data_IF_858908661451
#
_entry.id   IF_858908661451
#
_cell.length_a   1.000
_cell.length_b   1.000
_cell.length_c   1.000
_cell.angle_alpha   90.00
_cell.angle_beta   90.00
_cell.angle_gamma   90.00
#
_symmetry.space_group_name_H-M   'P 1'
#
loop_
_entity.id
_entity.type
_entity.pdbx_description
1 polymer ?
#
# COMPACT_ATOMS: atom_id res chain seq x y z
N UNK A 1 1.24 1.42 3.41
CA UNK A 1 0.32 2.26 4.10
C UNK A 1 -1.03 2.22 4.05
N UNK A 2 -2.08 2.08 4.94
CA UNK A 2 -3.43 2.29 4.78
C UNK A 2 -3.45 3.57 5.97
N UNK A 3 -4.09 4.26 5.65
CA UNK A 3 -5.01 5.36 6.78
C UNK A 3 -6.12 5.08 6.76
N UNK A 4 -7.10 4.53 7.97
CA UNK A 4 -8.46 4.83 8.00
C UNK A 4 -8.76 5.30 9.13
N UNK A 5 -9.09 6.56 9.11
CA UNK A 5 -9.69 7.45 10.68
C UNK A 5 -9.80 8.69 10.98
N UNK A 6 -10.99 8.63 11.69
CA UNK A 6 -11.55 10.00 12.20
C UNK A 6 -11.29 10.70 13.24
N UNK A 7 -11.28 11.99 13.11
CA UNK A 7 -10.74 12.97 14.00
C UNK A 7 -11.39 14.35 13.47
N UNK A 8 -12.20 15.00 14.69
CA UNK A 8 -13.39 15.92 14.62
C UNK A 8 -14.36 15.92 13.55
N UNK A 9 -14.70 14.71 13.63
CA UNK A 9 -15.71 14.58 12.57
C UNK A 9 -15.55 14.50 10.76
N UNK A 10 -14.13 14.82 10.92
CA UNK A 10 -13.56 14.57 9.44
C UNK A 10 -12.56 13.18 9.56
N UNK A 11 -12.92 11.92 8.47
CA UNK A 11 -12.99 11.05 8.09
C UNK A 11 -11.84 11.18 6.84
N UNK A 12 -10.50 10.65 7.41
CA UNK A 12 -9.11 10.12 6.41
C UNK A 12 -8.96 8.89 5.96
N UNK A 13 -9.46 8.74 5.00
CA UNK A 13 -9.04 7.20 3.95
C UNK A 13 -8.47 7.35 2.84
N UNK A 14 -6.90 6.71 3.12
CA UNK A 14 -5.92 6.49 1.79
C UNK A 14 -5.07 5.72 1.88
N UNK A 15 -4.97 5.32 0.89
CA UNK A 15 -3.85 3.69 0.71
C UNK A 15 -2.58 4.39 -0.09
N UNK A 16 -1.42 4.02 0.34
CA UNK A 16 -0.43 4.19 -0.68
C UNK A 16 0.87 3.51 0.32
N UNK A 17 2.20 3.37 -0.98
CA UNK A 17 3.07 2.50 -0.41
C UNK A 17 4.56 3.71 0.44
N UNK A 18 5.22 2.73 1.12
CA UNK A 18 5.99 4.08 1.55
C UNK A 18 7.64 3.07 1.88
N UNK A 19 8.64 4.10 1.21
CA UNK A 19 9.77 3.43 1.07
C UNK A 19 10.14 3.41 2.92
N UNK A 20 10.42 2.02 3.09
CA UNK A 20 11.56 1.65 4.21
C UNK A 20 12.44 2.76 4.76
N UNK A 21 13.52 2.49 3.70
CA UNK A 21 14.69 3.12 3.97
C UNK A 21 14.45 4.61 3.51
N UNK A 22 13.80 5.39 3.13
CA UNK A 22 13.67 6.80 3.13
C UNK A 22 13.81 7.27 4.21
N UNK A 23 14.58 8.84 4.04
CA UNK A 23 16.00 9.21 5.26
C UNK A 23 15.67 10.85 4.53
N UNK A 24 15.45 11.63 3.77
CA UNK A 24 14.57 12.71 3.31
C UNK A 24 13.22 13.35 4.11
N UNK A 25 12.60 12.40 3.76
CA UNK A 25 10.59 12.98 4.18
C UNK A 25 10.83 12.18 5.39
N UNK A 26 10.34 13.09 6.72
CA UNK A 26 9.99 12.16 7.85
C UNK A 26 8.51 12.25 7.38
N UNK A 27 7.85 10.86 8.33
CA UNK A 27 6.24 10.94 8.32
C UNK A 27 5.35 12.33 8.34
N UNK A 28 6.21 13.17 9.64
CA UNK A 28 5.59 14.27 10.10
C UNK A 28 5.48 15.01 8.93
N UNK A 29 6.51 15.30 8.16
CA UNK A 29 6.53 15.98 6.79
C UNK A 29 5.66 15.65 5.53
N UNK A 30 4.98 14.35 5.58
CA UNK A 30 4.28 13.83 4.90
C UNK A 30 3.31 13.91 4.93
N UNK A 31 2.97 14.10 6.66
CA UNK A 31 1.31 14.52 6.64
C UNK A 31 1.41 15.90 7.05
N UNK A 32 2.14 16.78 7.28
CA UNK A 32 2.04 18.37 7.35
C UNK A 32 1.30 18.52 5.71
N UNK A 33 1.79 17.93 4.36
CA UNK A 33 1.48 17.80 3.44
C UNK A 33 0.22 17.28 3.01
N UNK A 34 -0.08 15.84 3.30
CA UNK A 34 -1.33 15.54 3.35
C UNK A 34 -2.39 16.33 3.49
N UNK A 35 -2.45 17.14 4.77
CA UNK A 35 -3.15 17.46 5.63
C UNK A 35 -3.20 18.89 5.06
N UNK A 36 -2.32 19.37 4.44
CA UNK A 36 -2.69 20.43 3.55
C UNK A 36 -3.16 20.49 2.05
N UNK A 37 -2.59 19.88 1.32
CA UNK A 37 -3.77 19.43 -0.11
C UNK A 37 -4.93 18.75 0.41
N UNK A 38 -5.36 17.99 1.41
CA UNK A 38 -6.99 18.04 1.91
C UNK A 38 -7.51 18.79 2.69
N UNK A 39 -6.98 20.02 3.08
CA UNK A 39 -7.45 20.89 3.75
C UNK A 39 -7.83 20.56 5.25
N UNK A 40 -7.56 19.73 5.70
CA UNK A 40 -7.46 18.50 7.26
C UNK A 40 -6.57 19.70 8.72
N UNK A 41 -7.40 19.63 9.22
CA UNK A 41 -6.41 19.76 10.64
C UNK A 41 -5.97 19.54 10.91
N UNK A 42 -5.02 20.32 10.45
CA UNK A 42 -2.97 19.48 10.92
C UNK A 42 -2.96 19.12 12.54
N UNK A 43 -3.02 20.14 13.38
CA UNK A 43 -3.13 19.80 14.82
C UNK A 43 -3.52 18.57 15.56
N UNK A 44 -4.48 18.41 14.52
CA UNK A 44 -5.26 16.76 15.09
C UNK A 44 -4.98 15.65 14.38
N UNK A 45 -4.56 15.90 12.77
CA UNK A 45 -4.09 15.03 12.11
C UNK A 45 -2.84 14.85 11.42
N UNK A 46 -2.27 15.77 11.97
CA UNK A 46 -0.42 14.93 11.17
C UNK A 46 0.13 13.89 12.71
N UNK A 47 -0.29 14.47 13.64
CA UNK A 47 0.35 13.26 15.16
C UNK A 47 -0.40 11.69 14.40
N UNK A 48 -1.14 12.05 14.49
CA UNK A 48 -2.28 10.23 14.15
C UNK A 48 -1.52 9.70 13.35
N UNK A 49 -1.69 10.43 11.93
CA UNK A 49 -0.70 10.28 10.87
C UNK A 49 0.45 9.59 10.70
N UNK A 50 1.34 10.26 11.15
CA UNK A 50 2.30 9.81 11.40
C UNK A 50 3.33 8.61 12.47
N UNK A 51 1.95 8.91 13.16
CA UNK A 51 2.76 7.97 14.04
C UNK A 51 1.84 6.17 13.16
N UNK A 52 0.63 6.01 12.92
CA UNK A 52 0.08 5.28 11.83
C UNK A 52 1.03 4.73 10.92
N UNK A 53 2.16 5.60 10.06
CA UNK A 53 3.01 5.36 8.95
C UNK A 53 4.06 4.38 10.11
N UNK A 54 4.24 5.50 11.09
CA UNK A 54 5.78 4.40 11.88
C UNK A 54 5.09 3.11 12.66
N UNK A 55 3.98 2.96 12.80
CA UNK A 55 3.73 1.65 13.36
C UNK A 55 3.64 0.47 11.99
N UNK A 56 2.94 1.27 10.76
CA UNK A 56 2.65 0.02 9.85
C UNK A 56 3.98 -0.11 9.35
N UNK A 57 5.21 0.29 9.49
CA UNK A 57 6.54 0.28 9.16
C UNK A 57 7.49 -0.46 9.62
N UNK A 58 7.17 -0.06 11.29
CA UNK A 58 7.72 -0.93 12.05
C UNK A 58 7.78 -2.02 11.51
N UNK A 59 5.83 -2.40 12.18
CA UNK A 59 5.33 -3.93 11.93
C UNK A 59 5.71 -4.62 10.45
N UNK A 60 6.17 -3.86 9.23
CA UNK A 60 6.97 -4.24 8.44
C UNK A 60 8.00 -5.23 8.09
N UNK A 61 7.96 -6.61 8.26
CA UNK A 61 8.95 -7.11 7.87
C UNK A 61 9.77 -7.42 6.89
N UNK A 62 10.41 -7.34 6.56
CA UNK A 62 11.76 -7.55 5.19
C UNK A 62 11.73 -8.98 5.25
N UNK A 63 10.77 -9.50 4.88
CA UNK A 63 10.94 -10.95 4.52
C UNK A 63 10.53 -11.28 3.19
N UNK A 64 12.28 -10.95 2.89
CA UNK A 64 12.29 -11.71 1.46
C UNK A 64 12.61 -13.28 1.43
N UNK A 65 11.70 -14.10 0.72
CA UNK A 65 11.64 -15.40 0.63
C UNK A 65 13.19 -15.84 0.37
N UNK A 66 14.45 -16.68 1.19
CA UNK A 66 15.55 -16.63 0.35
C UNK A 66 15.02 -17.58 -1.36
N UNK A 67 16.40 -17.34 -2.18
CA UNK A 67 16.83 -17.76 -3.10
C UNK A 67 15.85 -19.20 -3.53
N UNK A 68 14.73 -19.43 -3.67
CA UNK A 68 14.27 -21.09 -4.30
C UNK A 68 13.67 -20.89 -5.36
N UNK A 69 13.62 -21.92 -6.21
CA UNK A 69 12.76 -22.44 -7.56
C UNK A 69 11.27 -22.00 -6.98
N UNK A 70 10.35 -21.12 -7.69
CA UNK A 70 9.11 -21.20 -8.16
C UNK A 70 8.25 -21.01 -6.98
N UNK A 71 7.99 -19.69 -6.48
CA UNK A 71 7.29 -19.61 -5.37
C UNK A 71 5.76 -18.68 -5.77
N UNK A 72 5.16 -19.37 -6.69
CA UNK A 72 3.88 -18.90 -7.13
C UNK A 72 2.74 -18.82 -6.01
N UNK A 73 1.95 -17.63 -5.89
CA UNK A 73 0.45 -17.87 -5.07
C UNK A 73 -0.81 -17.04 -5.95
N UNK A 74 -1.75 -17.15 -5.19
CA UNK A 74 -2.75 -16.32 -5.89
C UNK A 74 -3.08 -15.68 -5.43
N UNK A 75 -2.87 -14.28 -6.10
CA UNK A 75 -3.14 -13.00 -5.56
C UNK A 75 -4.58 -12.47 -5.81
N UNK A 76 -5.81 -12.33 -4.81
CA UNK A 76 -7.12 -11.62 -5.34
C UNK A 76 -6.91 -10.26 -5.06
N UNK A 77 -7.74 -9.63 -6.25
CA UNK A 77 -7.47 -8.23 -5.93
C UNK A 77 -9.55 -7.99 -5.63
N UNK A 78 -9.70 -7.00 -4.54
CA UNK A 78 -10.74 -6.64 -4.54
C UNK A 78 -10.90 -5.45 -4.01
N UNK A 79 -10.71 -4.13 -5.21
CA UNK A 79 -10.49 -3.21 -4.84
C UNK A 79 -12.00 -2.10 -5.19
N UNK A 80 -12.09 -1.22 -4.23
CA UNK A 80 -13.27 -0.23 -4.64
C UNK A 80 -12.71 1.03 -4.70
N UNK A 81 -13.14 2.07 -5.69
CA UNK A 81 -12.76 3.29 -5.96
C UNK A 81 -14.14 4.00 -6.42
N UNK A 82 -14.58 5.16 -5.98
CA UNK A 82 -15.77 5.74 -5.99
C UNK A 82 -17.10 4.38 -6.28
N UNK A 83 -17.54 4.85 -7.50
CA UNK A 83 -18.51 3.42 -7.60
C UNK A 83 -17.87 2.58 -8.44
N UNK A 84 -16.48 2.21 -8.78
CA UNK A 84 -16.30 1.20 -9.38
C UNK A 84 -15.76 0.38 -8.37
N UNK A 85 -15.64 -0.96 -8.98
CA UNK A 85 -14.94 -2.26 -8.28
C UNK A 85 -14.61 -3.31 -8.95
N UNK A 86 -13.05 -3.50 -9.08
CA UNK A 86 -12.17 -3.96 -9.58
C UNK A 86 -11.82 -5.55 -8.49
N UNK A 87 -12.46 -6.61 -9.50
CA UNK A 87 -12.62 -7.81 -8.83
C UNK A 87 -11.95 -8.61 -9.80
N UNK A 88 -10.66 -9.22 -9.41
CA UNK A 88 -9.30 -9.80 -10.26
C UNK A 88 -8.27 -10.93 -9.72
N UNK A 89 -8.23 -11.94 -10.08
CA UNK A 89 -6.87 -13.08 -10.09
C UNK A 89 -5.94 -13.48 -10.23
N UNK A 90 -4.73 -13.56 -10.15
CA UNK A 90 -3.77 -14.31 -11.14
C UNK A 90 -2.17 -14.52 -10.40
N UNK A 91 -1.86 -15.36 -10.58
CA UNK A 91 -0.89 -15.94 -10.13
C UNK A 91 0.25 -15.05 -10.20
N UNK A 92 0.97 -14.85 -9.05
CA UNK A 92 2.23 -13.92 -8.57
C UNK A 92 3.43 -15.03 -7.76
N UNK A 93 4.85 -15.19 -8.47
CA UNK A 93 5.80 -15.75 -8.48
C UNK A 93 6.60 -14.87 -7.54
N UNK A 94 7.19 -14.84 -6.17
CA UNK A 94 6.90 -13.99 -5.31
C UNK A 94 9.25 -14.43 -5.10
N UNK A 95 9.32 -15.15 -5.76
CA UNK A 95 11.01 -15.35 -5.95
C UNK A 95 11.35 -14.49 -7.35
N UNK A 96 10.51 -14.25 -8.12
CA UNK A 96 11.34 -13.05 -9.40
C UNK A 96 11.56 -11.68 -8.71
N UNK A 97 12.78 -11.18 -8.55
CA UNK A 97 12.83 -10.22 -8.13
C UNK A 97 12.56 -8.84 -9.33
N UNK A 98 12.22 -9.29 -10.64
CA UNK A 98 11.93 -8.42 -11.34
C UNK A 98 10.39 -8.17 -11.77
N UNK A 99 9.63 -9.10 -10.54
CA UNK A 99 8.02 -8.79 -10.70
C UNK A 99 8.20 -7.26 -9.62
N UNK A 100 7.64 -6.32 -10.30
CA UNK A 100 7.13 -5.11 -9.72
C UNK A 100 5.61 -4.64 -9.11
N UNK A 101 4.69 -5.17 -7.99
CA UNK A 101 3.37 -4.77 -7.93
C UNK A 101 2.70 -3.04 -8.16
N UNK A 102 3.68 -1.91 -8.18
CA UNK A 102 3.62 -0.55 -8.94
C UNK A 102 3.39 -0.72 -10.26
N UNK A 103 4.42 -1.69 -11.54
CA UNK A 103 4.78 -1.55 -12.86
C UNK A 103 3.55 -2.62 -12.97
N UNK A 104 2.81 -3.74 -12.91
CA UNK A 104 1.88 -4.47 -12.68
C UNK A 104 0.77 -3.49 -12.59
N UNK A 105 0.24 -2.72 -11.61
CA UNK A 105 -1.14 -1.79 -11.16
C UNK A 105 -0.65 -0.91 -12.13
N UNK A 106 0.01 0.08 -12.79
CA UNK A 106 0.11 0.60 -13.50
C UNK A 106 -0.26 -0.05 -15.09
N UNK A 107 0.30 -1.10 -15.51
CA UNK A 107 0.26 -1.74 -16.66
C UNK A 107 -1.76 -2.19 -16.73
N UNK A 108 -2.24 -2.85 -15.53
CA UNK A 108 -3.51 -3.03 -15.31
C UNK A 108 -4.35 -2.38 -15.40
N UNK A 109 -4.31 -1.22 -14.86
CA UNK A 109 -4.75 0.02 -14.66
C UNK A 109 -4.90 0.32 -16.34
N UNK A 110 -3.83 0.94 -16.54
CA UNK A 110 -3.90 1.71 -18.21
C UNK A 110 -4.64 0.73 -18.78
N UNK A 111 -4.68 -0.82 -19.07
CA UNK A 111 -5.33 -1.68 -19.82
C UNK A 111 -6.98 -1.66 -19.77
N UNK A 112 -7.26 -1.48 -18.46
CA UNK A 112 -8.77 -1.23 -17.97
C UNK A 112 -9.55 0.05 -18.25
N UNK A 113 -8.29 0.84 -18.69
CA UNK A 113 -9.07 2.53 -18.93
C UNK A 113 -9.38 3.26 -17.20
N UNK A 114 -8.91 2.48 -15.96
CA UNK A 114 -8.64 2.82 -14.72
C UNK A 114 -7.80 3.76 -14.69
N UNK A 115 -7.82 4.78 -14.18
CA UNK A 115 -6.52 5.81 -13.44
C UNK A 115 -6.87 6.31 -12.40
N UNK A 116 -5.83 7.18 -11.46
CA UNK A 116 -5.93 7.71 -10.11
C UNK A 116 -5.21 6.67 -9.17
N UNK A 117 -6.43 6.38 -8.17
CA UNK A 117 -6.25 5.74 -6.78
C UNK A 117 -6.01 4.42 -7.03
N UNK A 118 -6.92 3.51 -8.31
CA UNK A 118 -6.87 2.11 -8.70
C UNK A 118 -4.94 2.04 -8.49
N UNK A 119 -4.32 2.29 -9.21
CA UNK A 119 -2.76 2.27 -9.09
C UNK A 119 -2.51 1.88 -8.04
N UNK A 120 -2.76 2.77 -6.81
CA UNK A 120 -1.83 2.58 -6.00
C UNK A 120 -2.31 2.16 -4.59
N UNK A 121 -4.02 1.63 -4.98
CA UNK A 121 -4.92 0.27 -4.53
C UNK A 121 -4.46 -0.99 -4.72
N UNK A 122 -4.30 -0.79 -5.85
CA UNK A 122 -3.71 -2.74 -6.46
C UNK A 122 -1.96 -2.62 -5.92
N UNK A 123 -1.62 -1.80 -6.10
CA UNK A 123 -0.09 -2.27 -5.88
C UNK A 123 -0.03 -2.53 -4.41
N UNK A 124 -0.67 -1.37 -3.70
CA UNK A 124 -1.09 -1.85 -1.81
C UNK A 124 -1.76 -3.04 -1.83
N UNK A 125 -2.86 -3.67 -2.52
CA UNK A 125 -3.57 -4.81 -2.09
C UNK A 125 -2.15 -5.72 -2.33
N UNK A 126 -1.34 -6.00 -3.67
CA UNK A 126 -0.79 -6.89 -3.94
C UNK A 126 0.60 -6.66 -3.16
N UNK A 127 1.27 -5.94 -2.38
CA UNK A 127 2.40 -6.00 -1.16
C UNK A 127 1.94 -6.74 0.08
N UNK A 128 0.44 -6.10 0.43
CA UNK A 128 -0.27 -6.77 1.26
C UNK A 128 -0.33 -7.87 1.63
N UNK A 129 -0.64 -8.79 0.15
CA UNK A 129 -0.94 -10.13 0.39
C UNK A 129 0.44 -10.75 0.31
N UNK A 130 1.62 -10.32 -0.66
CA UNK A 130 3.09 -10.52 0.07
C UNK A 130 3.30 -10.66 1.20
N UNK A 131 3.41 -9.64 1.45
CA UNK A 131 3.92 -9.58 2.83
C UNK A 131 3.17 -10.65 3.95
N UNK A 132 2.21 -11.20 3.73
CA UNK A 132 1.10 -11.94 4.38
C UNK A 132 1.62 -13.11 4.33
N UNK A 133 1.83 -13.82 2.66
CA UNK A 133 2.33 -14.88 2.66
C UNK A 133 3.58 -15.20 3.18
N UNK A 134 4.48 -14.11 2.82
CA UNK A 134 5.89 -14.37 3.71
C UNK A 134 5.97 -14.74 4.89
N UNK A 135 4.96 -14.18 5.77
CA UNK A 135 4.91 -14.26 7.03
C UNK A 135 4.75 -16.25 6.86
N UNK A 136 3.11 -16.08 6.64
CA UNK A 136 2.79 -17.80 6.76
C UNK A 136 4.01 -18.82 6.22
N UNK A 137 4.53 -18.66 5.37
CA UNK A 137 5.52 -19.70 4.99
C UNK A 137 6.97 -19.50 5.33
N UNK A 138 7.24 -18.96 6.19
CA UNK A 138 8.28 -18.61 7.25
C UNK A 138 8.39 -19.15 8.24
N UNK A 139 7.67 -20.02 8.45
CA UNK A 139 7.39 -21.43 9.61
C UNK A 139 7.41 -22.58 9.68
#
# INVERSE_FOLDING_TARGET
IRLDMEVDGQKLRDTFTWNKNEQLITPEMFAEILCDDLDLNTASFVPAISQAIRQQVEAHQDNFLGEGNDQRIIIKLNVHVGNVSLVDQFEWDMSDKQNSPEEFARVLAAELGLGGEFVTAIAYSVRGQLSWHNKTFSY
#
